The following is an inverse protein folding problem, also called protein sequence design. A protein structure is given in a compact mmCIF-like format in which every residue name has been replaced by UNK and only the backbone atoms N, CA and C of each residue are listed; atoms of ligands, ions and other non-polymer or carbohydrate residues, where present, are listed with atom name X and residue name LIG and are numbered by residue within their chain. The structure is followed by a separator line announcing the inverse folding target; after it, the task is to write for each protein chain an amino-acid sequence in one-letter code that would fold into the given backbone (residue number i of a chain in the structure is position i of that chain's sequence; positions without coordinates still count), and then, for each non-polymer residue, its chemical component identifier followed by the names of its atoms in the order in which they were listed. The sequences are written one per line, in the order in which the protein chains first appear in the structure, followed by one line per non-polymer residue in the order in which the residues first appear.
data_IF_132904041324
#
_entry.id   IF_132904041324
#
_cell.length_a   1.000
_cell.length_b   1.000
_cell.length_c   1.000
_cell.angle_alpha   90.00
_cell.angle_beta   90.00
_cell.angle_gamma   90.00
#
_symmetry.space_group_name_H-M   'P 1'
#
loop_
_entity.id
_entity.type
_entity.pdbx_description
1 polymer ?
#
# COMPACT_ATOMS: atom_id res chain seq x y z
N UNK A 1 -21.82 -10.02 20.46
CA UNK A 1 -21.05 -10.74 19.14
C UNK A 1 -19.80 -10.66 19.56
N UNK A 2 -18.88 -11.69 19.99
CA UNK A 2 -17.98 -11.77 20.35
C UNK A 2 -16.84 -12.31 18.66
N UNK A 3 -16.48 -11.22 18.67
CA UNK A 3 -15.91 -11.35 17.60
C UNK A 3 -14.22 -11.83 17.48
N UNK A 4 -14.28 -13.01 16.79
CA UNK A 4 -13.00 -14.04 16.82
C UNK A 4 -11.71 -12.83 15.85
N UNK A 5 -10.90 -12.41 16.78
CA UNK A 5 -10.01 -11.60 16.31
C UNK A 5 -8.83 -12.59 15.19
N UNK A 6 -8.88 -14.01 15.93
CA UNK A 6 -8.06 -14.52 15.15
C UNK A 6 -8.37 -14.77 13.33
N UNK A 7 -9.78 -15.15 13.72
CA UNK A 7 -10.20 -15.56 12.21
C UNK A 7 -10.79 -14.31 11.24
N UNK A 8 -10.48 -13.30 12.14
CA UNK A 8 -10.68 -12.08 11.03
C UNK A 8 -8.98 -11.61 10.29
N UNK A 9 -7.88 -11.73 11.57
CA UNK A 9 -6.61 -11.71 10.64
C UNK A 9 -6.05 -13.08 9.79
N UNK A 10 -6.59 -14.42 9.77
CA UNK A 10 -6.53 -15.35 9.11
C UNK A 10 -7.28 -14.87 7.69
N UNK A 11 -8.55 -14.26 7.80
CA UNK A 11 -9.37 -14.30 6.28
C UNK A 11 -7.98 -12.82 5.83
N UNK A 12 -8.18 -11.79 6.52
CA UNK A 12 -7.58 -10.96 6.10
C UNK A 12 -5.96 -11.28 5.28
N UNK A 13 -5.11 -11.98 6.14
CA UNK A 13 -3.71 -12.67 5.48
C UNK A 13 -3.86 -13.35 3.76
N UNK A 14 -4.85 -14.46 4.02
CA UNK A 14 -5.65 -15.64 2.86
C UNK A 14 -5.75 -14.36 1.80
N UNK A 15 -6.66 -13.57 1.84
CA UNK A 15 -7.18 -11.96 1.03
C UNK A 15 -5.94 -11.22 0.34
N UNK A 16 -4.92 -10.86 1.36
CA UNK A 16 -3.49 -10.53 0.60
C UNK A 16 -2.68 -11.22 0.53
N UNK A 17 -2.43 -12.38 0.47
CA UNK A 17 -1.72 -13.50 -0.40
C UNK A 17 -2.36 -13.73 -2.12
N UNK A 18 -3.94 -13.85 -1.97
CA UNK A 18 -4.61 -14.04 -3.24
C UNK A 18 -4.00 -12.86 -3.78
N UNK A 19 -3.99 -11.55 -3.52
CA UNK A 19 -4.21 -9.96 -4.16
C UNK A 19 -2.93 -10.25 -4.52
N UNK A 20 -1.35 -10.40 -3.71
CA UNK A 20 -0.36 -10.84 -4.10
C UNK A 20 -0.16 -11.71 -5.10
N UNK A 21 -0.53 -13.12 -5.50
CA UNK A 21 -0.67 -13.83 -6.23
C UNK A 21 -1.11 -13.00 -7.95
N UNK A 22 -2.41 -12.41 -7.67
CA UNK A 22 -2.92 -11.29 -8.75
C UNK A 22 -1.89 -10.59 -9.35
N UNK A 23 -1.44 -9.52 -8.05
CA UNK A 23 -0.18 -8.79 -8.85
C UNK A 23 1.00 -9.44 -9.11
N UNK A 24 1.69 -10.56 -9.15
CA UNK A 24 2.34 -11.45 -9.42
C UNK A 24 2.06 -12.12 -11.27
N UNK A 25 0.71 -12.17 -11.49
CA UNK A 25 0.56 -12.74 -12.44
C UNK A 25 0.09 -11.56 -13.62
N UNK A 26 -0.19 -10.32 -13.13
CA UNK A 26 -0.31 -8.90 -13.92
C UNK A 26 1.10 -8.52 -14.23
N UNK A 27 2.02 -8.70 -13.14
CA UNK A 27 3.48 -8.24 -14.00
C UNK A 27 4.03 -9.32 -14.62
N UNK A 28 3.73 -10.39 -15.18
CA UNK A 28 3.95 -11.35 -16.20
C UNK A 28 3.00 -11.46 -17.43
N UNK A 29 1.92 -10.32 -17.40
CA UNK A 29 1.15 -10.15 -18.48
C UNK A 29 1.90 -9.24 -19.43
N UNK A 30 1.73 -9.20 -20.84
CA UNK A 30 1.93 -8.55 -21.74
C UNK A 30 1.42 -7.63 -22.02
N UNK A 31 0.84 -6.48 -20.75
CA UNK A 31 -0.09 -5.15 -20.85
C UNK A 31 0.60 -4.01 -21.21
N UNK A 32 -0.03 -3.12 -22.13
CA UNK A 32 0.74 -1.62 -21.89
C UNK A 32 0.95 -0.99 -20.78
N UNK A 33 2.21 -0.50 -20.78
CA UNK A 33 3.34 -0.16 -19.74
C UNK A 33 2.26 0.71 -18.62
N UNK A 34 1.00 1.51 -19.09
CA UNK A 34 -0.02 2.42 -18.63
C UNK A 34 -0.72 2.22 -18.04
N UNK A 35 -1.44 1.09 -18.30
CA UNK A 35 -2.23 0.07 -18.41
C UNK A 35 -1.95 -0.64 -17.09
N UNK A 36 -0.45 -1.28 -17.04
CA UNK A 36 -0.09 -2.10 -16.32
C UNK A 36 0.50 -1.68 -14.23
N UNK A 37 1.08 -0.44 -15.22
CA UNK A 37 1.27 0.70 -13.85
C UNK A 37 0.08 1.07 -13.05
N UNK A 38 -0.89 1.39 -14.25
CA UNK A 38 -2.15 1.88 -13.17
C UNK A 38 -2.85 1.00 -12.09
N UNK A 39 -2.89 -0.39 -12.52
CA UNK A 39 -3.36 -2.04 -12.10
C UNK A 39 -2.81 -1.99 -11.01
N UNK A 40 -1.25 -2.54 -11.32
CA UNK A 40 -0.41 -2.26 -10.18
C UNK A 40 -0.36 -1.80 -8.61
N UNK A 41 -0.50 -0.40 -9.07
CA UNK A 41 -0.83 0.84 -7.93
C UNK A 41 -2.12 0.45 -7.45
N UNK A 42 -3.00 0.34 -8.06
CA UNK A 42 -4.30 0.04 -7.44
C UNK A 42 -4.57 -1.10 -6.69
N UNK A 43 -3.82 -2.00 -7.05
CA UNK A 43 -3.62 -3.29 -6.28
C UNK A 43 -2.56 -3.15 -4.86
N UNK A 44 -1.73 -2.27 -5.00
CA UNK A 44 -0.73 -1.80 -3.67
C UNK A 44 -1.60 -1.38 -3.20
N UNK A 45 -2.28 -0.05 -3.37
CA UNK A 45 -3.42 1.04 -2.67
C UNK A 45 -3.87 0.08 -1.87
N UNK A 46 -5.02 -0.82 -2.48
CA UNK A 46 -6.05 -2.30 -1.86
C UNK A 46 -5.40 -2.64 -1.06
N UNK A 47 -3.75 -3.33 -1.08
CA UNK A 47 -3.15 -4.12 0.08
C UNK A 47 -2.95 -2.93 1.36
N UNK A 48 -2.59 -1.78 0.84
CA UNK A 48 -2.26 -1.45 1.96
C UNK A 48 -3.08 -0.75 3.23
N UNK A 49 -4.57 -0.29 2.29
CA UNK A 49 -5.71 -0.24 3.14
C UNK A 49 -6.21 -1.28 3.94
N UNK A 50 -6.23 -2.73 3.38
CA UNK A 50 -6.15 -4.31 4.04
C UNK A 50 -5.46 -3.86 5.70
N UNK A 51 -3.96 -3.97 5.33
CA UNK A 51 -2.99 -3.62 5.98
C UNK A 51 -3.46 -2.55 7.36
N UNK A 52 -3.55 -1.06 6.76
CA UNK A 52 -4.13 -0.53 7.96
C UNK A 52 -5.37 -0.47 8.24
N UNK A 53 -6.32 -1.09 7.86
CA UNK A 53 -7.40 -1.91 8.11
C UNK A 53 -7.59 -2.41 9.41
N UNK A 54 -6.92 -3.53 9.42
CA UNK A 54 -6.85 -4.57 10.09
C UNK A 54 -5.89 -4.83 10.85
N UNK A 55 -4.36 -4.59 10.62
CA UNK A 55 -3.08 -5.43 11.29
C UNK A 55 -3.01 -4.02 11.70
N UNK A 56 -2.97 -2.68 11.27
CA UNK A 56 -2.52 -1.74 12.87
C UNK A 56 -3.81 -0.94 13.14
N UNK A 57 -4.83 -1.90 13.64
CA UNK A 57 -6.10 -1.16 14.38
C UNK A 57 -6.79 -0.25 14.28
N UNK A 58 -6.68 0.42 13.16
CA UNK A 58 -7.37 1.64 12.44
C UNK A 58 -8.71 1.41 12.81
N UNK A 59 -9.23 0.15 12.77
CA UNK A 59 -10.84 -0.38 12.91
C UNK A 59 -11.15 0.37 14.04
N UNK A 60 -10.48 -0.11 15.40
CA UNK A 60 -10.93 -0.11 17.04
C UNK A 60 -10.87 1.03 17.37
N UNK A 61 -9.68 2.23 17.05
CA UNK A 61 -9.14 3.29 17.56
C UNK A 61 -9.72 4.48 17.27
N UNK A 62 -9.63 5.35 18.49
CA UNK A 62 -10.21 6.83 18.32
C UNK A 62 -9.98 7.54 16.89
N UNK A 63 -10.51 8.40 16.62
CA UNK A 63 -10.31 9.47 15.39
C UNK A 63 -9.61 10.55 15.19
N UNK A 64 -8.57 10.73 15.98
CA UNK A 64 -7.32 11.57 16.55
C UNK A 64 -6.24 10.16 16.04
N UNK A 65 -6.10 9.23 16.20
CA UNK A 65 -4.90 8.28 16.18
C UNK A 65 -5.21 7.76 14.46
N UNK A 66 -6.57 7.57 14.02
CA UNK A 66 -6.55 7.85 12.61
C UNK A 66 -5.77 8.85 11.77
N UNK A 67 -6.32 9.49 11.85
CA UNK A 67 -5.84 11.41 11.34
C UNK A 67 -4.28 11.23 11.57
N UNK A 68 -3.25 10.73 12.28
CA UNK A 68 -1.95 10.67 12.90
C UNK A 68 -1.50 9.98 11.44
N UNK A 69 -1.80 8.68 11.43
CA UNK A 69 -1.73 7.93 10.08
C UNK A 69 -1.15 8.79 8.85
N UNK A 70 -1.93 10.00 8.69
CA UNK A 70 -2.33 10.50 7.37
C UNK A 70 -0.85 11.40 7.47
N UNK A 71 -0.12 11.79 8.04
CA UNK A 71 1.12 13.00 8.75
C UNK A 71 2.11 12.26 7.62
N UNK A 72 2.31 10.95 7.49
CA UNK A 72 4.12 10.73 7.28
C UNK A 72 3.99 10.50 5.75
N UNK A 73 2.25 10.37 5.01
CA UNK A 73 1.97 10.18 3.96
C UNK A 73 2.73 11.73 2.84
N UNK A 74 2.51 12.94 3.13
CA UNK A 74 2.36 13.56 2.74
C UNK A 74 3.80 14.02 3.10
N UNK A 75 4.39 13.72 3.87
CA UNK A 75 5.76 13.58 4.13
C UNK A 75 6.98 12.81 2.99
N UNK A 76 6.66 11.82 3.05
CA UNK A 76 7.17 10.62 2.50
C UNK A 76 7.23 11.12 0.83
N UNK A 77 5.79 11.13 0.12
CA UNK A 77 5.93 12.03 -1.09
C UNK A 77 6.81 13.17 -1.50
N UNK A 78 6.72 13.81 -0.65
CA UNK A 78 7.95 15.18 -0.76
C UNK A 78 8.94 14.71 -0.53
N UNK A 79 9.52 13.79 0.32
CA UNK A 79 10.99 13.29 0.59
C UNK A 79 11.35 12.71 -0.84
N UNK A 80 10.34 11.76 -1.42
CA UNK A 80 10.34 11.26 -3.06
C UNK A 80 10.63 11.99 -3.88
N UNK A 81 10.12 13.37 -4.06
CA UNK A 81 10.08 13.81 -5.29
C UNK A 81 11.32 14.51 -4.94
N UNK A 82 11.84 15.10 -3.59
CA UNK A 82 13.26 15.68 -3.18
C UNK A 82 14.00 14.60 -3.68
N UNK A 83 14.16 13.25 -3.44
CA UNK A 83 14.97 12.41 -3.78
C UNK A 83 15.37 12.22 -5.45
N UNK A 84 14.29 11.90 -5.93
CA UNK A 84 13.96 12.32 -7.56
C UNK A 84 14.56 13.32 -8.24
N UNK A 85 14.22 14.70 -8.00
CA UNK A 85 15.49 15.85 -8.07
C UNK A 85 16.83 15.28 -8.06
N UNK A 86 16.87 14.88 -6.77
CA UNK A 86 18.58 14.87 -6.44
C UNK A 86 19.55 13.55 -7.40
N UNK A 87 18.77 12.30 -7.86
CA UNK A 87 19.68 11.39 -7.94
C UNK A 87 19.13 11.82 -9.57
N UNK A 88 18.27 12.70 -10.01
CA UNK A 88 18.61 12.86 -11.88
C UNK A 88 19.76 14.60 -11.89
N UNK A 89 20.60 14.51 -10.62
CA UNK A 89 21.47 15.28 -10.73
C UNK A 89 22.91 14.49 -11.11
N UNK A 90 22.94 14.81 -12.29
CA UNK A 90 24.43 14.17 -13.28
C UNK A 90 25.88 14.92 -12.45
N UNK A 91 26.68 14.05 -11.80
CA UNK A 91 28.10 14.47 -11.30
C UNK A 91 28.69 14.85 -12.09
N UNK A 92 28.67 15.19 -13.39
CA UNK A 92 29.57 14.85 -14.61
C UNK A 92 29.73 16.72 -15.21
N UNK A 93 30.19 17.30 -13.93
CA UNK A 93 31.03 18.92 -14.50
C UNK A 93 32.73 18.37 -13.71
#
# INVERSE_FOLDING_TARGET
MVIDQKLIYIKTTVALAILTLIEIGVSYWDLPRFNQIGLLLTLAIMKMTFVAYVFMHLYYETRTLRRILFIPIPLLVYFLMGLAYDATFDWTL
#
